data_IF_969376741004
#
_entry.id   IF_969376741004
#
_cell.length_a   1.000
_cell.length_b   1.000
_cell.length_c   1.000
_cell.angle_alpha   90.00
_cell.angle_beta   90.00
_cell.angle_gamma   90.00
#
_symmetry.space_group_name_H-M   'P 1'
#
loop_
_entity.id
_entity.type
_entity.pdbx_description
1 polymer ?
#
# COMPACT_ATOMS: atom_id res chain seq x y z
N UNK A 1 -0.73 -5.37 -0.25
CA UNK A 1 -0.03 -6.02 -0.91
C UNK A 1 1.55 -5.66 -0.35
N UNK A 2 2.62 -6.71 -1.51
CA UNK A 2 3.91 -6.60 -0.64
C UNK A 2 4.32 -5.27 -1.17
N UNK A 3 4.29 -5.04 -2.09
CA UNK A 3 4.60 -3.73 -3.15
C UNK A 3 4.19 -2.27 -2.04
N UNK A 4 3.32 -2.18 -1.32
CA UNK A 4 2.65 -1.44 -0.35
C UNK A 4 3.67 -1.51 0.67
N UNK A 5 3.86 -2.71 1.27
CA UNK A 5 4.66 -3.04 2.81
C UNK A 5 6.09 -2.64 2.32
N UNK A 6 6.77 -2.80 1.14
CA UNK A 6 7.87 -2.06 0.95
C UNK A 6 8.17 -0.56 0.42
N UNK A 7 6.61 0.00 0.21
CA UNK A 7 6.42 1.43 0.17
C UNK A 7 6.55 1.88 1.82
N UNK A 8 6.06 1.40 2.66
CA UNK A 8 5.79 1.75 4.02
C UNK A 8 7.22 1.73 4.88
N UNK A 9 8.03 0.71 4.51
CA UNK A 9 9.47 0.70 5.10
C UNK A 9 9.96 2.06 5.05
N UNK A 10 10.26 2.08 3.62
CA UNK A 10 10.85 2.69 2.29
C UNK A 10 10.85 3.85 3.33
N UNK A 11 9.49 4.42 3.51
CA UNK A 11 8.95 5.97 4.17
C UNK A 11 9.41 5.97 4.94
N UNK A 12 9.46 5.07 5.87
CA UNK A 12 9.05 5.01 7.91
C UNK A 12 11.04 5.40 7.67
N UNK A 13 11.91 5.04 6.98
CA UNK A 13 13.39 5.57 6.54
C UNK A 13 13.80 6.74 6.68
N UNK A 14 12.94 6.98 5.23
CA UNK A 14 13.26 8.54 4.24
C UNK A 14 12.41 9.68 5.91
N UNK A 15 11.51 9.13 6.55
CA UNK A 15 11.04 10.07 7.39
C UNK A 15 12.32 10.04 8.57
N UNK A 16 12.43 9.09 9.15
CA UNK A 16 13.68 9.26 10.01
C UNK A 16 15.18 9.87 9.39
N UNK A 17 15.29 9.63 8.58
CA UNK A 17 16.84 10.33 8.11
C UNK A 17 16.14 11.92 7.25
N UNK A 18 15.17 12.05 7.31
CA UNK A 18 14.66 13.71 7.47
C UNK A 18 14.79 14.38 8.93
N UNK A 19 14.17 13.51 9.52
CA UNK A 19 14.49 14.58 10.94
C UNK A 19 13.43 15.29 11.13
N UNK A 20 11.81 15.07 10.44
CA UNK A 20 10.46 15.13 10.23
C UNK A 20 9.85 14.01 11.44
N UNK A 21 9.20 14.99 12.82
CA UNK A 21 8.78 14.39 14.15
C UNK A 21 7.64 14.58 13.95
N UNK A 22 6.72 14.13 14.87
CA UNK A 22 4.98 14.54 15.09
C UNK A 22 5.53 15.95 16.08
N UNK A 23 4.91 16.99 15.29
CA UNK A 23 5.07 18.53 16.00
C UNK A 23 6.15 19.30 15.47
N UNK A 24 7.06 18.65 14.47
CA UNK A 24 7.79 19.67 13.54
C UNK A 24 8.14 20.23 12.54
N UNK A 25 6.67 19.43 11.91
CA UNK A 25 6.12 19.80 10.29
C UNK A 25 4.46 20.06 10.60
N UNK A 26 3.97 21.08 9.57
CA UNK A 26 2.60 21.87 9.58
C UNK A 26 1.87 20.59 8.72
N UNK A 27 1.13 19.77 9.48
CA UNK A 27 0.29 18.91 8.60
C UNK A 27 -0.43 19.11 7.56
N UNK A 28 -0.86 20.51 7.48
CA UNK A 28 -1.73 21.05 6.42
C UNK A 28 -0.80 21.37 4.85
N UNK A 29 0.40 21.44 5.40
CA UNK A 29 1.51 21.63 4.47
C UNK A 29 2.28 20.34 3.97
N UNK A 30 1.83 19.43 4.39
CA UNK A 30 2.60 18.23 4.28
C UNK A 30 1.63 17.01 3.41
N UNK A 31 2.50 16.69 2.63
CA UNK A 31 1.60 15.64 1.82
C UNK A 31 2.17 14.10 1.11
N UNK A 32 1.78 13.41 0.95
CA UNK A 32 2.17 12.11 0.09
C UNK A 32 1.97 11.63 -1.36
N UNK A 33 2.68 11.96 -2.67
CA UNK A 33 3.07 11.24 -3.47
C UNK A 33 3.68 9.72 -4.23
N UNK A 34 2.75 8.93 -4.05
CA UNK A 34 3.34 7.37 -4.66
C UNK A 34 2.93 6.78 -5.39
N UNK A 35 3.64 5.96 -6.12
CA UNK A 35 3.24 5.66 -7.19
C UNK A 35 3.65 3.95 -7.13
N UNK A 36 2.83 3.19 -7.54
CA UNK A 36 3.26 1.58 -8.39
C UNK A 36 2.57 1.30 -9.81
N UNK A 37 3.60 1.28 -10.46
CA UNK A 37 3.14 0.92 -11.62
C UNK A 37 2.10 -0.01 -12.64
N UNK A 38 2.31 -1.19 -11.46
CA UNK A 38 1.37 -2.51 -11.69
C UNK A 38 0.43 -2.65 -10.63
N UNK A 39 0.59 -2.06 -9.40
CA UNK A 39 0.72 -2.53 -7.93
C UNK A 39 0.63 -4.02 -7.75
N UNK A 40 -0.50 -4.66 -6.59
CA UNK A 40 -0.27 -5.74 -6.12
C UNK A 40 -1.01 -6.52 -7.06
N UNK A 41 -0.11 -6.86 -8.33
CA UNK A 41 -0.96 -7.86 -9.55
C UNK A 41 -0.88 -8.98 -9.07
N UNK A 42 -0.25 -9.75 -7.79
CA UNK A 42 0.04 -11.01 -7.39
C UNK A 42 -1.54 -11.34 -6.63
N UNK A 43 -1.59 -10.22 -5.60
CA UNK A 43 -2.96 -10.06 -4.67
C UNK A 43 -4.39 -10.65 -5.31
N UNK A 44 -4.11 -9.49 -6.88
CA UNK A 44 -5.59 -9.69 -7.73
C UNK A 44 -5.49 -10.74 -8.76
N UNK A 45 -4.22 -11.44 -9.53
CA UNK A 45 -4.11 -12.49 -9.78
C UNK A 45 -5.10 -13.75 -8.59
N UNK A 46 -4.57 -13.72 -7.72
CA UNK A 46 -5.02 -14.73 -6.82
C UNK A 46 -6.75 -14.55 -6.38
N UNK A 47 -7.08 -13.24 -5.73
CA UNK A 47 -8.69 -13.15 -5.91
C UNK A 47 -9.55 -12.95 -7.07
N UNK A 48 -8.95 -13.24 -8.56
CA UNK A 48 -9.38 -13.45 -9.69
C UNK A 48 -9.42 -14.85 -9.88
N UNK A 49 -8.47 -15.75 -9.32
CA UNK A 49 -8.43 -17.29 -9.27
C UNK A 49 -9.61 -17.64 -8.14
N UNK A 50 -9.54 -17.43 -7.29
CA UNK A 50 -10.74 -17.52 -6.04
C UNK A 50 -12.06 -17.38 -5.89
N UNK A 51 -12.59 -16.06 -7.21
CA UNK A 51 -13.53 -15.74 -7.63
C UNK A 51 -13.81 -17.09 -8.74
N UNK A 52 -12.69 -16.87 -9.42
CA UNK A 52 -13.52 -17.95 -10.51
C UNK A 52 -13.93 -19.70 -10.24
N UNK A 53 -12.67 -19.84 -8.92
CA UNK A 53 -12.91 -21.11 -8.22
C UNK A 53 -13.56 -21.57 -7.48
N UNK A 54 -14.33 -20.61 -6.82
CA UNK A 54 -14.89 -20.49 -5.23
C UNK A 54 -16.19 -19.41 -5.43
N UNK A 55 -16.21 -18.75 -6.55
CA UNK A 55 -17.63 -17.36 -6.18
C UNK A 55 -16.84 -16.58 -5.75
N UNK A 56 -17.90 -15.21 -6.07
CA UNK A 56 -17.28 -13.99 -6.01
C UNK A 56 -17.52 -13.93 -3.98
N UNK A 57 -18.19 -14.36 -3.42
CA UNK A 57 -18.70 -14.46 -2.43
C UNK A 57 -16.81 -15.08 -1.39
N UNK A 58 -15.88 -15.48 -1.79
CA UNK A 58 -14.72 -15.67 -1.37
C UNK A 58 -13.55 -14.53 -1.60
N UNK A 59 -13.98 -13.56 -2.23
CA UNK A 59 -12.86 -12.36 -2.35
C UNK A 59 -12.88 -12.00 -1.46
N UNK A 60 -11.50 -11.51 -1.04
CA UNK A 60 -11.57 -10.78 0.70
C UNK A 60 -11.98 -9.36 0.38
N UNK A 61 -12.55 -9.42 1.41
CA UNK A 61 -12.64 -7.54 1.66
C UNK A 61 -12.05 -6.72 1.98
N UNK A 62 -10.49 -6.92 1.70
CA UNK A 62 -9.75 -6.04 1.38
C UNK A 62 -8.99 -6.72 -0.22
N UNK A 63 -9.76 -6.67 -0.87
CA UNK A 63 -9.24 -6.82 -2.26
C UNK A 63 -9.08 -5.17 -2.82
N UNK A 64 -8.16 -5.15 -3.30
CA UNK A 64 -7.43 -3.52 -3.41
C UNK A 64 -7.37 -2.47 -2.47
#
# INVERSE_FOLDING_TARGET
DMYTQFAMIAAREAIKDSGLEPGNFDPDRTGVITGAGIGGILTFEEECIKCHTAGPRRISPFFI
#
